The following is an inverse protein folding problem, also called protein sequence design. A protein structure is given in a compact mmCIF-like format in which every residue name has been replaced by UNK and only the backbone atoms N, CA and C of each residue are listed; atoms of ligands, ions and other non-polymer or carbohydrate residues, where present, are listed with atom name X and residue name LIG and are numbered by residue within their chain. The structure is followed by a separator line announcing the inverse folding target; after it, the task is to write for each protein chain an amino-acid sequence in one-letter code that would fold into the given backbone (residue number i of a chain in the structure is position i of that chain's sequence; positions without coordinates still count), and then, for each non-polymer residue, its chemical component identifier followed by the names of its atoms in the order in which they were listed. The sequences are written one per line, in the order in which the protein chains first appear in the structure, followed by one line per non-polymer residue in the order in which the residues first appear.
data_IF_904553588228
#
_entry.id   IF_904553588228
#
_cell.length_a   1.000
_cell.length_b   1.000
_cell.length_c   1.000
_cell.angle_alpha   90.00
_cell.angle_beta   90.00
_cell.angle_gamma   90.00
#
_symmetry.space_group_name_H-M   'P 1'
#
loop_
_entity.id
_entity.type
_entity.pdbx_description
1 polymer ?
#
# COMPACT_ATOMS: atom_id res chain seq x y z
N UNK A 1 61.78 -33.74 -17.53
CA UNK A 1 61.53 -35.00 -17.28
C UNK A 1 61.83 -35.57 -16.26
N UNK A 2 61.14 -34.79 -15.55
CA UNK A 2 60.53 -34.92 -13.89
C UNK A 2 59.01 -36.10 -14.06
N UNK A 3 58.36 -35.99 -14.50
CA UNK A 3 57.41 -36.62 -14.80
C UNK A 3 57.14 -38.14 -14.96
N UNK A 4 57.85 -38.79 -15.51
CA UNK A 4 58.48 -40.15 -15.65
C UNK A 4 59.01 -40.71 -14.70
N UNK A 5 59.29 -40.17 -13.39
CA UNK A 5 59.91 -40.69 -11.79
C UNK A 5 58.90 -41.37 -11.62
N UNK A 6 59.27 -42.57 -11.20
CA UNK A 6 58.80 -43.98 -10.14
C UNK A 6 58.86 -43.48 -9.00
N UNK A 7 57.43 -43.59 -8.89
CA UNK A 7 57.10 -42.96 -7.16
C UNK A 7 56.18 -44.22 -6.50
N UNK A 8 56.63 -44.03 -4.88
CA UNK A 8 55.71 -44.98 -4.52
C UNK A 8 54.59 -44.31 -3.47
N UNK A 9 53.47 -44.75 -3.53
CA UNK A 9 52.39 -43.70 -2.63
C UNK A 9 52.12 -44.20 -0.86
N UNK A 10 52.61 -43.28 -0.26
CA UNK A 10 52.71 -43.34 0.77
C UNK A 10 51.52 -43.62 1.79
N UNK A 11 50.25 -43.83 1.08
CA UNK A 11 49.03 -43.88 2.03
C UNK A 11 48.75 -45.41 1.43
N UNK A 12 48.72 -46.18 0.39
CA UNK A 12 48.66 -47.05 -0.47
C UNK A 12 49.26 -48.03 -0.58
N UNK A 13 50.87 -47.86 -0.61
CA UNK A 13 52.49 -48.20 -0.74
C UNK A 13 52.25 -49.02 -2.06
N UNK A 14 51.62 -48.37 -3.19
CA UNK A 14 51.22 -48.81 -4.49
C UNK A 14 52.75 -48.48 -5.03
N UNK A 15 53.64 -49.21 -5.52
CA UNK A 15 54.60 -48.86 -6.33
C UNK A 15 54.41 -48.56 -8.12
N UNK A 16 55.74 -47.89 -8.45
CA UNK A 16 55.22 -47.48 -10.04
C UNK A 16 54.49 -46.19 -10.24
N UNK A 17 54.02 -45.86 -9.77
CA UNK A 17 53.30 -44.58 -9.60
C UNK A 17 54.41 -43.36 -10.51
N UNK A 18 53.91 -42.59 -11.32
CA UNK A 18 54.61 -41.72 -12.52
C UNK A 18 54.18 -40.65 -11.58
N UNK A 19 55.41 -39.58 -11.20
CA UNK A 19 55.25 -38.64 -10.81
C UNK A 19 54.33 -37.52 -11.17
N UNK A 20 54.28 -37.78 -12.45
CA UNK A 20 52.96 -36.60 -12.83
C UNK A 20 51.18 -36.86 -12.67
N UNK A 21 50.90 -38.16 -12.10
CA UNK A 21 50.07 -39.07 -11.84
C UNK A 21 50.12 -38.97 -10.65
N UNK A 22 50.66 -38.51 -9.42
CA UNK A 22 50.69 -39.00 -8.19
C UNK A 22 49.63 -38.53 -7.64
N UNK A 23 49.41 -36.86 -8.27
CA UNK A 23 48.23 -35.81 -7.72
C UNK A 23 46.73 -36.73 -7.86
N UNK A 24 46.45 -37.91 -9.13
CA UNK A 24 45.75 -37.22 -9.63
C UNK A 24 45.45 -39.58 -9.28
N UNK A 25 46.25 -39.63 -8.70
CA UNK A 25 46.27 -41.15 -8.32
C UNK A 25 45.66 -40.78 -6.60
N UNK A 26 46.40 -39.71 -5.60
CA UNK A 26 45.72 -39.51 -4.75
C UNK A 26 44.13 -39.17 -4.26
N UNK A 27 44.17 -38.29 -5.45
CA UNK A 27 42.57 -37.57 -5.16
C UNK A 27 41.38 -38.18 -6.09
N UNK A 28 41.65 -39.47 -7.15
CA UNK A 28 41.16 -40.21 -7.78
C UNK A 28 41.07 -41.22 -7.29
N UNK A 29 41.59 -42.30 -6.89
CA UNK A 29 42.26 -43.97 -7.21
C UNK A 29 42.63 -44.40 -5.41
N UNK A 30 43.59 -43.66 -5.17
CA UNK A 30 44.11 -43.87 -4.00
C UNK A 30 42.84 -44.95 -2.65
N UNK A 31 42.95 -45.91 -2.49
CA UNK A 31 42.37 -46.91 -1.13
C UNK A 31 42.48 -46.28 0.13
N UNK A 32 43.20 -45.77 0.58
CA UNK A 32 43.27 -45.39 1.79
C UNK A 32 43.55 -43.46 1.91
N UNK A 33 43.03 -43.10 0.75
CA UNK A 33 42.69 -41.45 0.61
C UNK A 33 41.76 -41.15 1.24
N UNK A 34 41.70 -40.20 2.41
CA UNK A 34 40.13 -39.70 3.42
C UNK A 34 39.53 -38.53 2.58
N UNK A 35 38.50 -39.52 2.15
CA UNK A 35 37.30 -38.35 1.66
C UNK A 35 36.28 -38.70 2.49
N UNK A 36 35.51 -37.93 1.98
CA UNK A 36 33.85 -37.12 2.18
C UNK A 36 33.15 -38.21 1.88
N UNK A 37 32.01 -38.29 2.62
CA UNK A 37 30.46 -38.85 1.69
C UNK A 37 30.13 -38.24 0.79
N UNK A 38 29.26 -38.86 0.13
CA UNK A 38 28.75 -37.72 -0.81
C UNK A 38 27.79 -36.84 -0.83
N UNK A 39 26.85 -37.35 0.41
CA UNK A 39 26.56 -36.50 1.62
C UNK A 39 26.66 -35.97 2.26
N UNK A 40 27.70 -35.03 1.92
CA UNK A 40 28.60 -33.59 2.80
C UNK A 40 28.30 -32.78 2.29
N UNK A 41 27.30 -32.40 1.20
CA UNK A 41 27.03 -31.31 0.98
C UNK A 41 25.21 -30.97 1.74
N UNK A 42 24.97 -31.86 2.46
CA UNK A 42 23.80 -32.15 3.14
C UNK A 42 24.32 -32.70 4.75
N UNK A 43 25.37 -32.23 5.31
CA UNK A 43 26.58 -31.96 6.67
C UNK A 43 26.34 -33.71 6.90
N UNK A 44 26.67 -35.04 6.14
CA UNK A 44 26.74 -36.06 6.53
C UNK A 44 28.47 -35.70 7.21
N UNK A 45 28.80 -35.95 8.20
CA UNK A 45 29.99 -36.16 8.81
C UNK A 45 31.01 -37.13 8.78
N UNK A 46 30.70 -37.83 8.30
CA UNK A 46 31.88 -38.75 7.70
C UNK A 46 32.55 -38.90 6.96
N UNK A 47 33.82 -38.93 7.11
CA UNK A 47 35.25 -38.47 6.64
C UNK A 47 36.06 -40.01 7.12
N UNK A 48 36.23 -40.78 5.72
CA UNK A 48 37.13 -41.82 5.95
C UNK A 48 37.99 -42.59 4.61
N UNK A 49 38.73 -43.57 4.30
CA UNK A 49 39.12 -43.92 3.64
C UNK A 49 38.14 -44.43 2.52
N UNK A 50 38.58 -44.07 1.15
CA UNK A 50 37.84 -44.53 0.40
C UNK A 50 37.36 -45.92 -0.11
N UNK A 51 38.18 -46.51 0.44
CA UNK A 51 38.13 -48.35 0.38
C UNK A 51 36.77 -48.64 1.70
N UNK A 52 36.61 -47.55 2.14
CA UNK A 52 35.40 -47.95 3.34
C UNK A 52 34.40 -46.86 2.89
N UNK A 53 34.21 -46.58 1.82
CA UNK A 53 33.40 -45.27 1.70
C UNK A 53 32.23 -46.27 1.16
N UNK A 54 32.01 -47.85 0.48
CA UNK A 54 31.08 -47.93 -0.16
C UNK A 54 30.07 -48.80 0.85
N UNK A 55 31.04 -49.05 2.43
CA UNK A 55 30.39 -49.75 3.28
C UNK A 55 29.47 -48.46 4.02
N UNK A 56 30.17 -47.35 3.89
CA UNK A 56 29.36 -46.06 4.82
C UNK A 56 28.34 -45.78 3.59
N UNK A 57 28.08 -45.71 2.35
CA UNK A 57 27.15 -45.71 1.50
C UNK A 57 25.80 -46.31 1.78
N UNK A 58 25.79 -47.84 1.98
CA UNK A 58 24.87 -48.43 1.90
C UNK A 58 24.06 -47.92 3.76
N UNK A 59 24.97 -47.90 4.67
CA UNK A 59 24.35 -48.04 5.84
C UNK A 59 24.25 -45.84 6.54
N UNK A 60 24.19 -44.96 5.58
CA UNK A 60 24.66 -43.58 5.05
C UNK A 60 22.88 -42.99 5.62
N UNK A 61 22.78 -42.49 6.42
CA UNK A 61 21.48 -42.30 6.62
C UNK A 61 21.26 -41.51 5.89
N UNK A 62 22.00 -40.82 5.38
CA UNK A 62 21.56 -39.00 4.77
C UNK A 62 21.62 -39.87 2.84
N UNK A 63 21.78 -40.78 2.77
CA UNK A 63 22.17 -40.25 0.95
C UNK A 63 20.66 -40.96 0.63
N UNK A 64 19.25 -41.44 1.60
CA UNK A 64 18.38 -41.72 0.93
C UNK A 64 17.38 -40.63 1.01
N UNK A 65 18.33 -39.40 1.86
CA UNK A 65 17.60 -38.04 2.02
C UNK A 65 18.02 -37.17 1.00
N UNK A 66 18.83 -37.23 0.83
CA UNK A 66 19.40 -36.46 -0.45
C UNK A 66 18.89 -35.82 -1.64
N UNK A 67 17.65 -36.76 -2.39
CA UNK A 67 17.22 -36.21 -3.29
C UNK A 67 16.03 -35.03 -2.65
N UNK A 68 15.42 -35.81 -1.87
CA UNK A 68 14.39 -34.77 -1.13
C UNK A 68 15.17 -33.60 -0.90
N UNK A 69 16.12 -33.80 -0.05
CA UNK A 69 16.79 -32.34 0.54
C UNK A 69 17.16 -31.44 -0.60
N UNK A 70 17.48 -31.89 -1.53
CA UNK A 70 17.89 -31.31 -3.01
C UNK A 70 17.05 -30.24 -3.29
N UNK A 71 15.58 -31.48 -3.71
CA UNK A 71 14.35 -30.41 -3.92
C UNK A 71 13.88 -29.23 -3.27
N UNK A 72 14.31 -29.73 -1.41
CA UNK A 72 13.67 -28.85 -1.00
C UNK A 72 14.69 -27.48 -0.87
N UNK A 73 15.37 -27.41 -1.26
CA UNK A 73 17.01 -26.90 -1.48
C UNK A 73 16.63 -25.71 -2.66
N UNK A 74 16.35 -26.51 -3.91
CA UNK A 74 15.83 -25.60 -4.93
C UNK A 74 14.65 -25.08 -4.80
N UNK A 75 13.41 -25.65 -3.82
CA UNK A 75 12.36 -24.95 -3.77
C UNK A 75 12.54 -23.50 -2.87
N UNK A 76 13.39 -23.45 -1.37
CA UNK A 76 13.93 -22.38 -0.43
C UNK A 76 14.63 -21.61 -1.64
N UNK A 77 15.04 -21.74 -2.64
CA UNK A 77 16.01 -21.04 -3.38
C UNK A 77 15.02 -20.12 -4.50
N UNK A 78 14.16 -21.04 -4.82
CA UNK A 78 13.45 -19.89 -5.69
C UNK A 78 12.39 -19.18 -5.07
N UNK A 79 11.82 -19.61 -3.59
CA UNK A 79 11.24 -18.87 -2.89
C UNK A 79 11.87 -17.04 -2.56
N UNK A 80 13.26 -17.36 -2.21
CA UNK A 80 13.94 -16.44 -1.69
C UNK A 80 14.12 -15.33 -3.17
N UNK A 81 14.49 -15.80 -3.96
CA UNK A 81 14.28 -15.32 -5.21
C UNK A 81 12.52 -14.49 -5.49
N UNK A 82 11.73 -14.97 -5.22
CA UNK A 82 10.57 -14.79 -5.71
C UNK A 82 9.94 -13.58 -4.32
N UNK A 83 10.61 -13.70 -3.33
CA UNK A 83 10.99 -12.88 -2.06
C UNK A 83 11.50 -11.16 -2.21
N UNK A 84 12.27 -11.71 -3.04
CA UNK A 84 14.02 -10.54 -3.41
C UNK A 84 13.11 -9.55 -4.57
N UNK A 85 12.16 -10.32 -5.32
CA UNK A 85 11.66 -10.11 -6.34
C UNK A 85 10.76 -8.54 -6.04
N UNK A 86 9.11 -9.13 -5.36
CA UNK A 86 8.55 -8.64 -4.14
C UNK A 86 9.33 -7.44 -3.71
N UNK A 87 9.87 -7.58 -2.90
CA UNK A 87 10.73 -6.42 -2.02
C UNK A 87 11.02 -5.72 -2.66
N UNK A 88 11.91 -5.72 -3.55
CA UNK A 88 11.92 -4.68 -5.08
C UNK A 88 11.12 -3.75 -5.48
N UNK A 89 10.03 -4.93 -6.17
CA UNK A 89 8.72 -3.84 -6.48
C UNK A 89 7.64 -3.30 -5.93
N UNK A 90 8.06 -3.12 -4.38
CA UNK A 90 7.16 -2.78 -3.24
C UNK A 90 8.08 -1.53 -2.87
N UNK A 91 9.54 -1.80 -3.23
CA UNK A 91 10.35 -0.40 -3.15
C UNK A 91 10.25 0.60 -4.18
N UNK A 92 10.00 0.14 -5.55
CA UNK A 92 9.32 0.78 -6.36
C UNK A 92 8.04 1.26 -6.40
N UNK A 93 7.15 0.43 -5.81
CA UNK A 93 5.84 1.16 -5.71
C UNK A 93 5.71 2.06 -4.48
N UNK A 94 6.60 2.32 -3.25
CA UNK A 94 6.61 3.22 -2.40
C UNK A 94 7.36 4.82 -2.96
N UNK A 95 8.66 4.38 -3.75
CA UNK A 95 9.04 5.35 -4.29
C UNK A 95 8.48 6.23 -5.49
N UNK A 96 7.25 5.44 -5.89
CA UNK A 96 6.47 6.41 -7.27
C UNK A 96 5.56 6.93 -6.25
N UNK A 97 5.25 6.85 -5.33
CA UNK A 97 4.10 7.05 -4.17
C UNK A 97 4.51 7.70 -3.29
N UNK A 98 5.65 7.81 -3.14
CA UNK A 98 6.46 8.96 -2.62
C UNK A 98 6.88 10.03 -3.78
N UNK A 99 7.06 10.11 -4.70
CA UNK A 99 7.26 11.13 -5.79
C UNK A 99 5.36 11.75 -6.11
N UNK A 100 4.80 11.04 -6.28
CA UNK A 100 3.10 11.60 -6.21
C UNK A 100 2.56 12.04 -5.34
N UNK A 101 2.98 12.32 -4.22
CA UNK A 101 3.17 12.67 -2.85
C UNK A 101 3.58 14.54 -2.93
N UNK A 102 5.09 14.43 -3.74
CA UNK A 102 5.51 15.75 -3.74
C UNK A 102 5.57 16.28 -5.14
N UNK A 103 4.05 15.42 -5.59
CA UNK A 103 3.68 16.78 -6.56
C UNK A 103 2.78 17.63 -6.37
N UNK A 104 3.10 18.86 -6.93
CA UNK A 104 2.45 20.33 -6.72
C UNK A 104 1.29 20.57 -6.45
N UNK A 105 0.81 19.21 -7.32
CA UNK A 105 -1.05 19.22 -7.17
C UNK A 105 -1.31 18.47 -5.75
N UNK A 106 -0.36 17.33 -5.21
CA UNK A 106 -0.77 17.13 -4.06
C UNK A 106 -0.43 17.83 -2.57
N UNK A 107 0.48 18.75 -3.28
CA UNK A 107 1.05 19.55 -1.91
C UNK A 107 -0.13 20.73 -1.66
N UNK A 108 -0.42 21.72 -3.19
CA UNK A 108 -1.60 22.28 -2.51
C UNK A 108 -2.55 21.97 -1.98
N UNK A 109 -3.10 20.84 -2.59
CA UNK A 109 -4.63 20.01 -1.64
C UNK A 109 -4.40 19.38 -0.46
N UNK A 110 -3.19 19.04 -0.11
CA UNK A 110 -2.71 19.24 1.53
C UNK A 110 -2.50 20.52 2.47
N UNK A 111 -1.96 21.61 1.66
CA UNK A 111 -1.79 22.81 2.26
C UNK A 111 -3.49 22.89 2.61
N UNK A 112 -4.24 22.88 1.80
CA UNK A 112 -5.45 23.29 2.25
C UNK A 112 -6.62 21.92 3.06
N UNK A 113 -6.43 20.83 3.10
CA UNK A 113 -6.81 19.85 3.59
C UNK A 113 -5.67 19.70 5.11
N UNK A 114 -5.04 19.43 5.16
CA UNK A 114 -4.23 18.99 6.25
C UNK A 114 -4.67 20.04 7.62
N UNK A 115 -4.36 21.57 7.30
CA UNK A 115 -4.91 22.61 8.59
C UNK A 115 -6.33 21.68 9.15
N UNK A 116 -7.20 21.36 9.05
CA UNK A 116 -8.76 21.13 9.09
C UNK A 116 -8.45 19.65 10.10
N UNK A 117 -7.45 18.69 9.84
CA UNK A 117 -7.28 17.75 11.02
C UNK A 117 -6.02 18.63 11.77
N UNK A 118 -5.73 19.83 12.17
CA UNK A 118 -4.89 19.97 13.62
C UNK A 118 -5.92 19.93 14.48
N UNK A 119 -4.57 19.55 15.47
CA UNK A 119 -5.36 19.69 17.20
C UNK A 119 -6.47 20.46 17.32
N UNK A 120 -6.25 22.31 17.64
CA UNK A 120 -6.44 22.86 17.85
C UNK A 120 -8.24 23.01 17.17
N UNK A 121 -8.20 22.75 15.38
CA UNK A 121 -9.36 22.77 14.45
C UNK A 121 -10.41 21.58 15.10
N UNK A 122 -9.94 20.10 15.55
CA UNK A 122 -10.70 18.77 15.81
C UNK A 122 -11.20 19.47 17.59
N UNK A 123 -10.77 20.09 18.37
CA UNK A 123 -11.14 20.87 19.27
C UNK A 123 -12.02 22.16 19.68
N UNK A 124 -11.66 23.08 18.51
CA UNK A 124 -12.56 23.76 18.24
C UNK A 124 -13.98 23.53 18.03
N UNK A 125 -14.12 21.89 17.22
CA UNK A 125 -15.67 21.66 16.94
C UNK A 125 -16.25 20.65 18.15
N UNK A 126 -15.66 20.07 19.10
CA UNK A 126 -15.67 18.96 19.88
C UNK A 126 -16.91 19.09 20.44
N UNK A 127 -17.58 19.87 20.60
CA UNK A 127 -19.12 19.87 21.10
C UNK A 127 -20.01 19.69 19.69
N UNK A 128 -19.71 20.08 18.51
CA UNK A 128 -20.34 19.13 17.32
C UNK A 128 -19.99 17.67 17.36
N UNK A 129 -19.36 17.40 17.37
CA UNK A 129 -18.92 15.93 17.93
C UNK A 129 -19.63 15.04 18.88
N UNK A 130 -19.83 15.85 20.07
CA UNK A 130 -20.42 15.45 20.81
C UNK A 130 -21.91 15.07 20.65
N UNK A 131 -22.12 16.34 19.95
CA UNK A 131 -23.93 16.68 19.81
C UNK A 131 -24.17 15.34 18.79
N UNK A 132 -23.48 15.41 17.63
CA UNK A 132 -23.90 14.18 16.70
C UNK A 132 -23.76 13.06 17.78
N UNK A 133 -23.10 12.30 18.45
CA UNK A 133 -23.36 11.53 19.11
C UNK A 133 -23.91 10.99 20.15
N UNK A 134 -24.38 12.06 20.68
CA UNK A 134 -25.95 12.34 21.72
C UNK A 134 -26.82 12.04 21.20
N UNK A 135 -27.28 12.85 19.84
CA UNK A 135 -28.36 12.60 18.96
C UNK A 135 -28.09 10.70 18.48
N UNK A 136 -27.11 10.27 17.92
CA UNK A 136 -27.11 8.77 17.57
C UNK A 136 -27.66 8.34 19.07
N UNK A 137 -26.96 8.23 19.86
CA UNK A 137 -26.86 7.45 21.17
C UNK A 137 -28.93 7.53 21.58
N UNK A 138 -29.20 8.85 21.62
CA UNK A 138 -30.73 9.27 22.01
C UNK A 138 -31.46 8.22 21.29
N UNK A 139 -31.60 7.99 19.98
CA UNK A 139 -31.68 7.28 18.95
C UNK A 139 -31.89 5.76 19.24
N UNK A 140 -30.49 5.12 19.46
CA UNK A 140 -29.99 3.84 20.32
C UNK A 140 -31.14 3.49 21.32
N UNK A 141 -31.52 4.56 22.16
CA UNK A 141 -31.99 4.59 23.56
C UNK A 141 -33.62 4.10 23.13
N UNK A 142 -34.12 5.17 22.04
CA UNK A 142 -35.39 5.23 21.84
C UNK A 142 -36.04 4.03 21.11
N UNK A 143 -34.86 3.30 20.56
CA UNK A 143 -35.35 2.23 20.20
C UNK A 143 -36.02 0.79 21.62
N UNK A 144 -37.03 0.09 21.19
CA UNK A 144 -37.27 -0.87 22.14
C UNK A 144 -36.16 -2.00 22.45
N UNK A 145 -35.93 -2.50 23.81
CA UNK A 145 -34.57 -2.46 24.34
C UNK A 145 -34.34 -3.94 23.54
N UNK A 146 -35.63 -4.77 23.34
CA UNK A 146 -35.85 -5.78 22.15
C UNK A 146 -34.89 -5.98 20.67
N UNK A 147 -34.72 -4.88 20.36
CA UNK A 147 -34.40 -4.41 19.22
C UNK A 147 -32.52 -4.47 19.15
N UNK A 148 -32.02 -5.32 19.06
CA UNK A 148 -30.51 -5.76 18.70
C UNK A 148 -30.54 -4.58 16.83
N UNK A 149 -29.13 -3.75 17.24
CA UNK A 149 -29.11 -2.74 16.28
C UNK A 149 -28.41 -3.31 15.22
N UNK A 150 -28.18 -4.44 14.35
CA UNK A 150 -27.79 -4.78 13.56
C UNK A 150 -26.98 -3.70 12.28
N UNK A 151 -27.11 -2.38 12.59
CA UNK A 151 -26.38 -1.49 11.34
C UNK A 151 -25.83 -0.72 12.47
N UNK A 152 -24.99 -0.85 13.02
CA UNK A 152 -24.02 -0.17 13.91
C UNK A 152 -22.63 1.03 12.54
N UNK A 153 -22.61 -0.15 11.74
CA UNK A 153 -21.38 0.36 10.82
C UNK A 153 -21.92 1.71 10.07
N UNK A 154 -23.00 1.20 9.31
CA UNK A 154 -23.73 2.16 8.64
C UNK A 154 -24.75 3.57 9.53
N UNK A 155 -24.90 3.44 10.17
CA UNK A 155 -25.19 4.03 11.60
C UNK A 155 -23.92 5.45 12.17
N UNK A 156 -22.65 4.67 12.57
CA UNK A 156 -21.47 4.99 12.27
C UNK A 156 -21.08 6.30 11.29
N UNK A 157 -21.19 5.38 10.13
CA UNK A 157 -20.36 6.38 8.70
C UNK A 157 -22.03 7.25 8.62
N UNK A 158 -23.07 7.28 8.81
CA UNK A 158 -23.72 8.21 8.46
C UNK A 158 -23.52 9.73 9.49
N UNK A 159 -23.14 9.31 11.26
CA UNK A 159 -22.46 10.51 12.00
C UNK A 159 -21.47 11.15 11.75
N UNK A 160 -20.03 10.33 11.42
CA UNK A 160 -19.14 10.66 10.94
C UNK A 160 -19.43 11.83 9.40
N UNK A 161 -20.25 11.03 8.48
CA UNK A 161 -20.89 12.32 7.53
C UNK A 161 -21.43 12.96 8.01
N UNK A 162 -22.40 13.60 8.68
CA UNK A 162 -22.72 14.85 9.47
C UNK A 162 -21.94 15.66 10.08
N UNK A 163 -21.05 15.09 10.65
CA UNK A 163 -19.98 15.51 11.60
C UNK A 163 -19.19 16.41 10.84
N UNK A 164 -18.62 15.59 9.22
CA UNK A 164 -17.63 16.40 8.60
C UNK A 164 -18.55 17.38 7.85
N UNK A 165 -19.56 16.63 7.07
CA UNK A 165 -20.12 17.85 6.68
C UNK A 165 -20.70 19.32 7.81
N UNK A 166 -20.62 19.49 9.02
CA UNK A 166 -21.02 20.51 9.24
C UNK A 166 -18.92 20.58 9.95
N UNK A 167 -18.44 20.21 10.06
CA UNK A 167 -17.30 20.75 10.44
C UNK A 167 -16.59 21.19 9.13
N UNK A 168 -16.44 20.51 7.89
CA UNK A 168 -15.82 21.04 6.88
C UNK A 168 -16.35 21.76 6.10
N UNK A 169 -17.77 21.62 5.77
CA UNK A 169 -18.30 22.40 5.17
C UNK A 169 -19.73 23.33 5.76
N UNK A 170 -19.54 23.47 7.23
CA UNK A 170 -20.93 24.12 7.71
C UNK A 170 -21.85 23.94 7.05
N UNK A 171 -22.06 22.51 6.48
CA UNK A 171 -23.19 22.03 5.97
C UNK A 171 -24.28 20.85 6.26
N UNK A 172 -25.06 21.29 7.12
CA UNK A 172 -25.85 19.80 7.74
C UNK A 172 -26.41 19.06 6.80
N UNK A 173 -25.95 17.93 6.44
CA UNK A 173 -26.26 16.83 5.71
C UNK A 173 -27.86 16.27 5.72
N UNK A 174 -27.90 15.92 6.91
CA UNK A 174 -29.45 15.59 7.59
C UNK A 174 -28.85 13.76 7.22
N UNK A 175 -27.66 13.60 7.27
CA UNK A 175 -27.45 12.44 6.97
C UNK A 175 -27.96 11.31 8.68
N UNK A 176 -28.18 12.03 9.40
CA UNK A 176 -28.93 11.28 11.15
C UNK A 176 -30.44 11.21 10.63
N UNK A 177 -31.64 12.09 10.01
CA UNK A 177 -32.44 12.52 10.27
C UNK A 177 -33.24 11.23 9.83
N UNK A 178 -34.24 10.94 11.10
CA UNK A 178 -35.09 9.98 11.09
C UNK A 178 -36.61 10.26 10.62
N UNK A 179 -37.18 11.51 10.32
CA UNK A 179 -38.35 12.04 10.25
C UNK A 179 -38.40 11.30 8.87
N UNK A 180 -37.39 11.32 7.92
CA UNK A 180 -37.13 10.99 6.64
C UNK A 180 -36.80 9.28 6.37
N UNK A 181 -37.32 8.50 7.33
CA UNK A 181 -36.89 6.90 7.36
C UNK A 181 -37.13 6.30 6.24
N UNK A 182 -38.11 7.14 4.78
CA UNK A 182 -38.46 6.65 3.92
C UNK A 182 -37.27 7.33 2.55
N UNK A 183 -36.84 8.46 2.96
CA UNK A 183 -35.70 8.82 2.12
C UNK A 183 -34.77 8.92 2.33
N UNK A 184 -34.08 7.66 1.75
CA UNK A 184 -32.56 7.77 1.69
C UNK A 184 -31.71 9.13 1.37
N UNK A 185 -31.15 9.64 1.90
CA UNK A 185 -30.48 11.01 1.56
C UNK A 185 -29.65 10.41 0.77
N UNK A 186 -29.60 11.08 -0.74
CA UNK A 186 -29.05 10.87 -1.83
C UNK A 186 -27.46 10.91 -2.23
N UNK A 187 -27.27 12.25 -1.29
CA UNK A 187 -25.92 12.28 -1.46
C UNK A 187 -25.18 11.05 -0.35
N UNK A 188 -25.65 10.78 0.65
CA UNK A 188 -24.80 9.65 1.48
C UNK A 188 -24.86 8.31 0.86
N UNK A 189 -26.11 8.09 0.19
CA UNK A 189 -25.69 6.89 -1.22
C UNK A 189 -25.23 7.10 -2.02
N UNK A 190 -24.56 8.14 -2.76
CA UNK A 190 -23.50 8.39 -3.73
C UNK A 190 -22.39 8.08 -3.04
N UNK A 191 -21.92 8.67 -2.03
CA UNK A 191 -20.41 8.73 -1.54
C UNK A 191 -20.46 7.44 -1.16
N UNK A 192 -21.43 6.19 -0.59
CA UNK A 192 -21.26 4.96 -0.19
C UNK A 192 -20.55 4.08 -2.20
N UNK A 193 -21.76 4.84 -2.70
CA UNK A 193 -21.82 4.12 -4.12
C UNK A 193 -20.34 4.27 -4.41
N UNK A 194 -20.02 5.59 -4.40
CA UNK A 194 -18.57 5.88 -5.01
C UNK A 194 -17.27 5.19 -4.49
N UNK A 195 -17.38 5.04 -2.46
CA UNK A 195 -16.26 4.17 -1.86
C UNK A 195 -16.27 2.87 -2.42
N UNK A 196 -17.54 1.75 -2.41
CA UNK A 196 -17.87 0.52 -2.69
C UNK A 196 -17.20 0.65 -4.23
N UNK A 197 -17.20 1.64 -5.09
CA UNK A 197 -15.95 1.33 -6.41
C UNK A 197 -14.93 2.01 -6.01
N UNK A 198 -14.58 3.01 -5.73
CA UNK A 198 -12.93 2.64 -5.27
C UNK A 198 -12.67 1.35 -4.60
N UNK A 199 -13.26 1.15 -3.80
CA UNK A 199 -12.95 -0.62 -3.06
C UNK A 199 -12.38 -1.72 -4.65
N UNK A 200 -14.07 -1.49 -5.35
CA UNK A 200 -13.64 -2.82 -5.95
C UNK A 200 -12.44 -2.38 -7.20
N UNK A 201 -12.06 -1.63 -7.27
CA UNK A 201 -11.29 -0.55 -8.37
C UNK A 201 -9.23 -0.77 -7.94
N UNK A 202 -9.68 -0.49 -6.08
CA UNK A 202 -7.74 -0.22 -6.07
C UNK A 202 -7.07 -1.98 -6.81
N UNK A 203 -8.05 -2.87 -6.69
CA UNK A 203 -7.38 -4.25 -7.05
C UNK A 203 -7.05 -4.61 -8.71
N UNK A 204 -7.98 -3.57 -9.34
CA UNK A 204 -7.95 -3.40 -10.57
C UNK A 204 -6.91 -2.85 -11.60
N UNK A 205 -6.39 -3.59 -12.91
CA UNK A 205 -5.69 -2.93 -13.21
C UNK A 205 -6.00 -1.85 -13.98
N UNK A 206 -5.19 -0.29 -13.94
CA UNK A 206 -5.49 1.19 -14.37
C UNK A 206 -6.25 1.19 -15.83
N UNK A 207 -5.90 0.59 -16.52
CA UNK A 207 -6.65 0.56 -17.62
C UNK A 207 -7.98 0.36 -17.05
N UNK A 208 -8.59 -1.14 -17.00
CA UNK A 208 -9.93 -1.45 -16.82
C UNK A 208 -10.61 -0.51 -15.66
N UNK A 209 -9.62 -0.15 -14.79
CA UNK A 209 -10.68 0.75 -13.56
C UNK A 209 -10.92 2.15 -14.74
N UNK A 210 -10.26 2.79 -15.58
CA UNK A 210 -10.67 3.94 -16.19
C UNK A 210 -11.91 3.69 -16.82
N UNK A 211 -11.61 2.56 -18.01
CA UNK A 211 -12.58 2.04 -18.66
C UNK A 211 -14.08 2.15 -17.86
N UNK A 212 -13.97 0.67 -16.88
CA UNK A 212 -15.37 0.72 -16.08
C UNK A 212 -15.97 2.42 -15.29
N UNK A 213 -15.41 3.14 -14.96
CA UNK A 213 -15.48 4.21 -14.02
C UNK A 213 -16.55 5.02 -15.22
N UNK A 214 -15.81 5.08 -16.11
CA UNK A 214 -16.34 6.03 -17.69
C UNK A 214 -18.05 5.09 -17.91
N UNK A 215 -17.73 3.80 -18.10
CA UNK A 215 -18.94 3.31 -18.71
C UNK A 215 -19.69 3.31 -17.50
N UNK A 216 -19.56 2.76 -15.98
CA UNK A 216 -20.52 2.54 -14.82
C UNK A 216 -21.53 3.70 -15.09
N UNK A 217 -23.02 2.92 -15.12
CA UNK A 217 -24.24 4.00 -14.88
C UNK A 217 -24.16 4.66 -13.17
N UNK A 218 -24.20 3.77 -12.68
CA UNK A 218 -24.10 3.77 -11.50
C UNK A 218 -23.27 5.11 -10.80
N UNK A 219 -21.85 5.00 -11.25
CA UNK A 219 -20.68 5.72 -10.64
C UNK A 219 -21.34 7.40 -11.58
N UNK A 220 -21.46 7.11 -12.75
CA UNK A 220 -22.15 8.69 -13.46
C UNK A 220 -22.85 9.43 -12.09
N UNK A 221 -23.74 8.38 -12.22
CA UNK A 221 -25.15 9.18 -11.29
C UNK A 221 -24.73 9.65 -9.73
N UNK A 222 -23.58 8.74 -9.06
CA UNK A 222 -23.42 8.88 -7.96
C UNK A 222 -22.48 10.01 -8.00
N UNK A 223 -21.15 10.53 -8.90
CA UNK A 223 -20.64 11.69 -8.95
C UNK A 223 -21.79 12.65 -9.41
N UNK A 224 -22.20 12.65 -10.28
CA UNK A 224 -23.44 13.62 -10.85
C UNK A 224 -23.62 14.32 -9.14
N UNK A 225 -24.72 13.43 -8.41
CA UNK A 225 -25.54 13.77 -7.26
C UNK A 225 -24.09 14.85 -6.34
N UNK A 226 -22.83 13.85 -6.08
CA UNK A 226 -22.07 15.10 -4.90
C UNK A 226 -21.60 16.27 -5.70
N UNK A 227 -21.36 16.41 -7.54
CA UNK A 227 -21.01 17.00 -7.98
C UNK A 227 -21.80 18.60 -7.21
N UNK A 228 -22.73 18.22 -7.70
CA UNK A 228 -24.71 18.83 -7.53
C UNK A 228 -24.59 19.66 -5.80
N UNK A 229 -24.37 18.53 -5.05
CA UNK A 229 -24.40 19.54 -3.48
C UNK A 229 -22.95 19.80 -3.32
N UNK A 230 -21.76 19.41 -4.07
CA UNK A 230 -20.71 20.73 -4.08
C UNK A 230 -20.44 21.97 -4.10
N UNK A 231 -21.36 21.94 -5.56
CA UNK A 231 -21.90 23.25 -6.10
C UNK A 231 -22.96 24.15 -5.45
N UNK A 232 -23.86 23.29 -4.72
CA UNK A 232 -24.66 24.18 -3.87
C UNK A 232 -23.78 24.67 -2.75
N UNK A 233 -22.57 23.56 -2.14
CA UNK A 233 -22.16 24.07 -0.70
C UNK A 233 -21.16 25.86 -1.09
N UNK A 234 -20.57 25.77 -2.32
CA UNK A 234 -20.21 26.34 -3.13
C UNK A 234 -20.70 27.69 -3.71
N UNK A 235 -21.83 27.49 -4.22
CA UNK A 235 -22.85 28.85 -4.49
C UNK A 235 -23.60 29.50 -3.45
N UNK A 236 -23.42 28.62 -1.87
CA UNK A 236 -24.00 29.11 -0.59
C UNK A 236 -22.84 29.50 -0.27
N UNK A 237 -21.83 29.55 -0.20
CA UNK A 237 -20.91 30.33 0.42
C UNK A 237 -20.33 31.78 -0.83
N UNK A 238 -20.34 31.24 -2.05
CA UNK A 238 -20.39 32.68 -2.31
C UNK A 238 -21.55 34.17 -2.64
N UNK A 239 -22.54 33.82 -1.96
CA UNK A 239 -24.01 34.48 -1.74
C UNK A 239 -23.66 34.78 -0.37
N UNK A 240 -22.83 34.42 1.07
CA UNK A 240 -22.49 35.08 2.06
C UNK A 240 -21.49 36.40 2.14
N UNK A 241 -22.17 37.11 2.88
CA UNK A 241 -20.99 38.53 2.67
C UNK A 241 -19.37 38.32 3.21
N UNK A 242 -18.98 38.99 2.57
CA UNK A 242 -17.26 39.74 2.97
C UNK A 242 -16.89 39.00 4.00
N UNK A 243 -17.59 40.00 4.88
CA UNK A 243 -17.21 40.20 6.48
C UNK A 243 -17.49 38.46 6.80
N UNK A 244 -19.18 38.11 7.08
CA UNK A 244 -19.16 36.55 7.30
C UNK A 244 -18.26 35.49 7.13
N UNK A 245 -17.74 35.70 4.98
CA UNK A 245 -16.90 34.56 5.20
C UNK A 245 -15.12 34.79 5.73
N UNK A 246 -15.25 36.01 6.17
CA UNK A 246 -13.99 36.69 6.63
C UNK A 246 -14.03 35.90 7.92
N UNK A 247 -14.78 35.64 8.87
CA UNK A 247 -15.05 35.53 10.11
C UNK A 247 -15.23 33.65 9.67
N UNK A 248 -15.74 33.34 8.78
CA UNK A 248 -15.68 31.69 8.78
C UNK A 248 -14.95 30.99 7.99
N UNK A 249 -13.73 31.65 7.35
CA UNK A 249 -12.13 31.63 6.86
C UNK A 249 -11.79 31.08 7.54
N UNK A 250 -11.42 31.06 8.72
CA UNK A 250 -10.95 30.00 9.91
C UNK A 250 -11.33 29.67 9.94
N UNK A 251 -12.74 28.49 10.00
CA UNK A 251 -13.41 27.35 10.71
C UNK A 251 -13.74 26.43 9.53
N UNK A 252 -14.29 26.85 8.36
CA UNK A 252 -14.99 25.87 7.19
C UNK A 252 -13.86 25.54 5.96
N UNK A 253 -13.73 24.53 5.33
CA UNK A 253 -13.09 24.08 4.37
C UNK A 253 -13.44 24.67 3.22
N UNK A 254 -14.41 24.92 3.25
CA UNK A 254 -14.96 25.59 1.16
C UNK A 254 -14.64 27.18 1.06
N UNK A 255 -15.25 27.60 2.72
CA UNK A 255 -14.47 29.08 2.88
C UNK A 255 -13.26 29.68 2.54
N UNK A 256 -12.32 28.44 3.11
CA UNK A 256 -10.78 28.23 3.04
C UNK A 256 -10.40 28.14 1.66
N UNK A 257 -11.06 27.56 1.11
CA UNK A 257 -10.80 26.83 -0.62
C UNK A 257 -11.21 27.92 -1.26
N UNK A 258 -12.58 28.27 -1.08
CA UNK A 258 -13.25 29.81 -2.20
C UNK A 258 -12.26 30.61 -1.82
N UNK A 259 -11.71 30.76 -1.24
CA UNK A 259 -10.58 32.19 -0.48
C UNK A 259 -9.51 31.94 -1.40
N UNK A 260 -8.79 30.68 -0.90
CA UNK A 260 -7.64 30.88 -1.95
C UNK A 260 -7.93 30.53 -3.55
N UNK A 261 -8.90 30.00 -3.82
CA UNK A 261 -9.26 30.16 -5.76
C UNK A 261 -9.24 31.46 -5.95
N UNK A 262 -9.69 32.16 -5.09
CA UNK A 262 -10.14 34.07 -5.49
C UNK A 262 -9.08 34.58 -5.77
N UNK A 263 -7.71 34.07 -4.86
CA UNK A 263 -6.44 34.58 -4.51
C UNK A 263 -5.65 34.30 -6.09
N UNK A 264 -5.51 33.00 -6.13
CA UNK A 264 -4.87 32.25 -7.37
C UNK A 264 -5.65 32.94 -8.71
N UNK A 265 -7.05 33.14 -8.73
CA UNK A 265 -7.88 33.72 -9.76
C UNK A 265 -7.00 35.42 -10.10
N UNK A 266 -7.51 35.78 -9.07
CA UNK A 266 -6.15 37.20 -9.13
C UNK A 266 -4.82 37.19 -9.58
N UNK A 267 -4.14 36.53 -8.86
CA UNK A 267 -2.24 36.05 -9.48
C UNK A 267 -2.31 36.10 -10.70
N UNK A 268 -3.68 34.78 -11.24
CA UNK A 268 -2.96 34.79 -12.69
C UNK A 268 -3.45 35.93 -13.74
N UNK A 269 -4.58 36.42 -12.93
CA UNK A 269 -5.23 38.05 -13.83
C UNK A 269 -3.88 38.57 -13.97
N UNK A 270 -3.58 39.02 -12.88
CA UNK A 270 -2.12 39.89 -12.75
C UNK A 270 -1.04 39.58 -13.89
N UNK A 271 -0.91 38.05 -13.91
CA UNK A 271 0.37 37.63 -14.63
C UNK A 271 0.14 37.71 -16.08
N UNK A 272 -1.36 37.90 -16.76
CA UNK A 272 -1.90 38.33 -18.09
C UNK A 272 -1.32 39.43 -17.93
N UNK A 273 -1.95 40.42 -17.48
CA UNK A 273 -1.66 41.77 -17.71
C UNK A 273 0.40 42.09 -17.89
N UNK A 274 0.86 41.76 -17.23
CA UNK A 274 2.30 41.61 -16.79
C UNK A 274 3.20 41.43 -17.97
N UNK A 275 2.42 40.16 -18.49
CA UNK A 275 2.94 39.18 -19.88
C UNK A 275 2.27 39.80 -20.67
N UNK A 276 1.11 40.65 -21.01
CA UNK A 276 1.00 41.90 -21.77
C UNK A 276 1.60 43.03 -22.23
N UNK A 277 2.00 43.44 -21.15
CA UNK A 277 2.85 44.38 -20.61
C UNK A 277 4.35 44.25 -21.30
N UNK A 278 4.80 43.06 -21.28
CA UNK A 278 6.44 42.77 -21.31
C UNK A 278 6.87 42.41 -22.59
N UNK A 279 6.10 42.88 -23.80
CA UNK A 279 6.78 42.66 -25.09
C UNK A 279 6.67 43.98 -26.08
N UNK A 280 7.56 44.88 -25.50
CA UNK A 280 8.02 46.57 -26.16
C UNK A 280 9.11 46.28 -25.40
N UNK A 281 10.17 45.48 -26.02
CA UNK A 281 11.20 45.78 -26.03
C UNK A 281 12.03 46.67 -27.19
N UNK A 282 12.52 48.03 -27.43
CA UNK A 282 12.74 48.56 -28.81
C UNK A 282 14.05 47.77 -29.16
#
# INVERSE_FOLDING_TARGET
MLDQLRVKCILCAQTGLQRGNFVDHINKVCPKSVIQCQAADIKCPWKGPRDELQNHITTCVFEPLRPVLSLLIAETRQLIDQVKKHDNEIKELTQKMYQLQKSAKFKRHGALTVPLFRRSKIISNINVIIDGTDKLLDRWRAKPFRQVHMDIIEQCQKLLLEIFGLIAFDYNLEAIDDNNLAKKNELTQALQDIINMIYTMISAPRIVSIIYLKCCPRYRRAHAIVERYLNKMVEREFAESSESRAQRKKTSLIASLVSSLQIDEKTEARKMEEEKKGKLYP
#
